data_IF_806070055525
#
_entry.id   IF_806070055525
#
_cell.length_a   1.000
_cell.length_b   1.000
_cell.length_c   1.000
_cell.angle_alpha   90.00
_cell.angle_beta   90.00
_cell.angle_gamma   90.00
#
_symmetry.space_group_name_H-M   'P 1'
#
loop_
_entity.id
_entity.type
_entity.pdbx_description
1 polymer ?
#
# COMPACT_ATOMS: atom_id res chain seq x y z
N UNK A 1 -7.45 2.43 32.67
CA UNK A 1 -7.29 4.15 32.25
C UNK A 1 -6.51 4.45 31.11
N UNK A 2 -6.94 5.48 30.35
CA UNK A 2 -6.23 5.44 28.59
C UNK A 2 -5.50 7.10 29.30
N UNK A 3 -4.07 6.57 29.17
CA UNK A 3 -3.23 7.87 28.79
C UNK A 3 -3.69 8.42 27.42
N UNK A 4 -3.75 10.01 27.68
CA UNK A 4 -4.13 10.69 26.58
C UNK A 4 -2.67 11.37 25.62
N UNK A 5 -3.03 11.22 24.70
CA UNK A 5 -1.43 11.93 23.91
C UNK A 5 -2.40 12.95 23.38
N UNK A 6 -1.56 14.26 23.40
CA UNK A 6 -1.95 15.62 22.98
C UNK A 6 -0.93 15.83 21.65
N UNK A 7 -2.05 16.44 20.85
CA UNK A 7 -1.15 16.70 19.13
C UNK A 7 -0.12 17.97 19.34
N UNK A 8 0.92 17.97 19.21
CA UNK A 8 2.04 19.72 19.41
C UNK A 8 1.34 20.35 17.77
N UNK A 9 1.19 22.08 18.61
CA UNK A 9 0.34 22.57 17.59
C UNK A 9 1.73 22.80 16.78
N UNK A 10 1.90 23.34 15.46
CA UNK A 10 2.91 24.27 15.00
C UNK A 10 1.75 25.44 13.94
N UNK A 11 2.36 26.69 14.11
CA UNK A 11 1.76 27.66 13.49
C UNK A 11 1.72 28.20 12.01
N UNK A 12 1.45 28.99 10.49
CA UNK A 12 1.88 29.26 9.97
C UNK A 12 2.07 30.25 9.10
N UNK A 13 2.47 29.73 8.44
CA UNK A 13 3.53 30.89 7.61
C UNK A 13 3.05 30.75 5.80
N UNK A 14 2.31 32.34 5.66
CA UNK A 14 2.42 33.11 4.47
C UNK A 14 2.60 32.57 3.24
N UNK A 15 1.32 32.79 2.00
CA UNK A 15 0.94 32.95 0.36
C UNK A 15 2.04 34.00 0.42
N UNK A 16 2.10 33.75 -1.21
CA UNK A 16 2.22 34.49 -2.48
C UNK A 16 1.67 34.05 -3.59
N UNK A 17 1.13 34.84 -3.93
CA UNK A 17 0.18 34.23 -5.60
C UNK A 17 1.15 34.83 -6.96
N UNK A 18 0.44 33.77 -7.89
CA UNK A 18 0.32 34.70 -9.37
C UNK A 18 0.22 33.01 -10.26
N UNK A 19 -0.16 33.82 -11.32
CA UNK A 19 -1.22 33.41 -12.20
C UNK A 19 -0.63 32.37 -13.91
N UNK A 20 -1.37 31.16 -14.27
CA UNK A 20 -2.40 31.40 -14.96
C UNK A 20 -1.58 30.90 -16.47
N UNK A 21 -1.97 29.84 -17.59
CA UNK A 21 -2.45 29.48 -18.52
C UNK A 21 -2.92 28.03 -18.96
N UNK A 22 -4.23 28.45 -19.81
CA UNK A 22 -4.71 27.38 -20.28
C UNK A 22 -4.14 27.12 -21.62
N UNK A 23 -4.49 25.48 -22.51
CA UNK A 23 -4.51 25.30 -23.33
C UNK A 23 -5.51 24.16 -24.10
N UNK A 24 -5.83 24.14 -24.71
CA UNK A 24 -7.34 23.28 -25.05
C UNK A 24 -7.01 22.14 -26.18
N UNK A 25 -7.79 21.12 -25.63
CA UNK A 25 -8.10 19.71 -26.42
C UNK A 25 -8.52 19.77 -27.59
N UNK A 26 -8.43 18.45 -28.91
CA UNK A 26 -9.00 17.55 -29.82
C UNK A 26 -8.80 16.52 -29.96
N UNK A 27 -9.70 16.03 -30.58
CA UNK A 27 -10.45 14.22 -29.90
C UNK A 27 -9.97 13.42 -30.91
N UNK A 28 -10.49 12.26 -30.57
CA UNK A 28 -10.10 10.55 -31.59
C UNK A 28 -9.49 9.24 -30.99
N UNK A 29 -9.57 7.94 -30.75
CA UNK A 29 -10.39 7.39 -31.47
C UNK A 29 -11.10 6.25 -30.59
N UNK A 30 -12.32 5.65 -30.24
CA UNK A 30 -12.89 4.78 -29.36
C UNK A 30 -12.51 3.73 -30.16
N UNK A 31 -12.26 2.57 -29.73
CA UNK A 31 -12.59 1.00 -29.98
C UNK A 31 -12.90 -0.10 -28.48
N UNK A 32 -14.35 0.03 -29.48
CA UNK A 32 -14.92 -0.99 -28.67
C UNK A 32 -14.69 -2.72 -27.83
N UNK A 33 -14.07 -2.90 -26.67
CA UNK A 33 -14.11 -3.95 -26.76
C UNK A 33 -15.66 -4.66 -25.88
N UNK A 34 -16.59 -5.84 -26.40
CA UNK A 34 -17.76 -6.54 -26.21
C UNK A 34 -17.55 -7.16 -24.80
N UNK A 35 -18.45 -7.03 -23.85
CA UNK A 35 -18.87 -7.85 -22.95
C UNK A 35 -19.74 -8.81 -23.21
N UNK A 36 -19.80 -10.60 -22.67
CA UNK A 36 -20.67 -11.52 -22.77
C UNK A 36 -21.26 -11.21 -22.07
N UNK A 37 -22.75 -12.27 -21.98
CA UNK A 37 -24.17 -11.71 -22.00
C UNK A 37 -24.28 -12.36 -20.61
N UNK A 38 -25.24 -11.42 -19.68
CA UNK A 38 -25.83 -11.77 -18.64
C UNK A 38 -26.71 -12.76 -18.26
N UNK A 39 -26.41 -13.81 -16.61
CA UNK A 39 -26.94 -15.18 -16.11
C UNK A 39 -27.15 -14.50 -14.85
N UNK A 40 -28.55 -14.59 -15.09
CA UNK A 40 -29.51 -15.12 -13.00
C UNK A 40 -28.58 -14.62 -11.53
N UNK A 41 -29.40 -14.05 -11.13
CA UNK A 41 -29.16 -13.48 -9.97
C UNK A 41 -29.21 -14.41 -8.82
N UNK A 42 -29.61 -15.32 -8.93
CA UNK A 42 -29.89 -16.52 -7.46
C UNK A 42 -28.76 -17.70 -7.19
N UNK A 43 -27.91 -17.77 -7.64
CA UNK A 43 -27.14 -18.39 -7.20
C UNK A 43 -25.86 -18.43 -6.92
N UNK A 44 -25.53 -17.53 -5.48
CA UNK A 44 -24.18 -17.01 -5.47
C UNK A 44 -24.00 -17.40 -3.49
N UNK A 45 -24.93 -17.79 -3.00
CA UNK A 45 -24.66 -17.85 -1.27
C UNK A 45 -23.82 -19.39 -1.51
N UNK A 46 -23.05 -19.32 -2.57
CA UNK A 46 -22.04 -20.88 -2.72
C UNK A 46 -20.51 -20.38 -3.41
N UNK A 47 -20.68 -19.05 -3.54
CA UNK A 47 -19.73 -19.07 -4.45
C UNK A 47 -18.51 -18.01 -3.85
N UNK A 48 -18.60 -18.10 -2.12
CA UNK A 48 -17.55 -17.76 -1.77
C UNK A 48 -16.62 -18.69 -1.19
N UNK A 49 -17.09 -19.76 -1.18
CA UNK A 49 -17.04 -21.19 -0.82
C UNK A 49 -15.54 -21.74 -1.82
N UNK A 50 -15.55 -21.48 -3.06
CA UNK A 50 -14.87 -22.08 -4.10
C UNK A 50 -13.80 -21.26 -5.00
N UNK A 51 -14.10 -20.13 -4.43
CA UNK A 51 -12.25 -19.15 -4.76
C UNK A 51 -11.72 -19.22 -3.99
N UNK A 52 -11.02 -20.14 -4.32
CA UNK A 52 -9.28 -20.10 -3.18
C UNK A 52 -9.57 -18.93 -2.51
N UNK A 53 -9.00 -18.64 -1.08
CA UNK A 53 -8.38 -17.49 -0.70
C UNK A 53 -6.98 -17.26 -1.44
N UNK A 54 -6.37 -18.48 -1.89
CA UNK A 54 -5.24 -18.05 -2.36
C UNK A 54 -5.20 -17.06 -3.79
N UNK A 55 -6.57 -16.34 -4.27
CA UNK A 55 -6.56 -15.85 -5.93
C UNK A 55 -6.57 -14.61 -5.52
N UNK A 56 -7.00 -13.89 -4.40
CA UNK A 56 -6.75 -12.63 -4.31
C UNK A 56 -5.63 -11.68 -3.57
N UNK A 57 -4.37 -12.49 -2.86
CA UNK A 57 -3.19 -12.27 -2.46
C UNK A 57 -2.14 -13.64 -2.71
N UNK A 58 -1.24 -13.44 -2.86
CA UNK A 58 0.15 -14.27 -2.82
C UNK A 58 0.23 -14.07 -1.46
N UNK A 59 0.80 -15.19 -0.94
CA UNK A 59 1.65 -15.32 0.34
C UNK A 59 2.55 -16.54 -0.44
N UNK A 60 4.11 -16.08 -0.23
CA UNK A 60 5.51 -17.01 -0.68
C UNK A 60 5.72 -17.25 1.24
N UNK A 61 5.40 -18.56 1.41
CA UNK A 61 6.47 -18.94 2.74
C UNK A 61 7.61 -19.45 2.41
N UNK A 62 8.18 -19.22 3.14
CA UNK A 62 10.21 -19.21 3.48
C UNK A 62 10.11 -19.44 5.00
N UNK A 63 9.81 -19.52 5.68
CA UNK A 63 9.91 -18.73 6.96
C UNK A 63 10.77 -20.28 7.95
N UNK A 64 10.88 -21.50 7.02
CA UNK A 64 11.56 -22.04 7.28
C UNK A 64 13.06 -21.53 7.27
N UNK A 65 13.32 -21.22 6.37
CA UNK A 65 14.76 -20.90 5.90
C UNK A 65 14.90 -19.28 5.78
N UNK A 66 14.27 -18.16 6.39
CA UNK A 66 15.07 -16.80 6.12
C UNK A 66 13.82 -16.34 7.15
N UNK A 67 14.43 -15.24 8.22
CA UNK A 67 13.44 -14.52 9.14
C UNK A 67 13.01 -12.99 8.13
N UNK A 68 13.53 -12.99 7.21
CA UNK A 68 12.94 -11.97 6.34
C UNK A 68 11.25 -12.32 5.41
N UNK A 69 10.17 -11.52 5.50
CA UNK A 69 9.41 -10.91 5.07
C UNK A 69 9.24 -9.51 4.15
N UNK A 70 8.76 -10.00 3.14
CA UNK A 70 8.52 -8.73 2.07
C UNK A 70 7.21 -8.72 1.99
N UNK A 71 6.60 -7.47 2.10
CA UNK A 71 5.19 -6.82 2.00
C UNK A 71 5.10 -5.74 1.10
N UNK A 72 3.35 -6.11 0.16
CA UNK A 72 3.54 -5.34 -0.91
C UNK A 72 1.76 -5.14 -1.29
N UNK A 73 1.12 -4.76 -0.35
CA UNK A 73 -0.14 -3.91 0.10
C UNK A 73 -1.04 -3.55 -0.94
N UNK A 74 -0.31 -2.89 -1.81
CA UNK A 74 -1.00 -1.94 -2.31
C UNK A 74 -0.46 -2.06 -3.69
N UNK A 75 -0.22 -2.48 -4.64
CA UNK A 75 0.42 -2.90 -5.93
C UNK A 75 -0.58 -3.24 -6.68
N UNK A 76 -1.77 -3.85 -5.87
CA UNK A 76 -3.30 -4.58 -6.49
C UNK A 76 -3.65 -3.85 -7.30
N UNK A 77 -4.50 -3.90 -7.91
CA UNK A 77 -5.61 -3.27 -9.00
C UNK A 77 -6.81 -4.01 -9.35
N UNK A 78 -7.14 -5.17 -8.64
CA UNK A 78 -8.34 -5.54 -8.85
C UNK A 78 -9.25 -4.89 -8.10
N UNK A 79 -10.48 -4.70 -8.75
CA UNK A 79 -12.19 -4.61 -8.15
C UNK A 79 -12.72 -5.40 -8.54
N UNK A 80 -13.13 -6.98 -7.61
CA UNK A 80 -14.25 -7.56 -8.01
C UNK A 80 -15.81 -6.44 -8.40
N UNK A 81 -16.35 -7.16 -9.72
CA UNK A 81 -17.16 -6.82 -10.19
C UNK A 81 -18.17 -6.50 -9.51
N UNK A 82 -18.66 -7.34 -8.59
CA UNK A 82 -19.73 -7.18 -7.72
C UNK A 82 -20.12 -5.99 -6.31
N UNK A 83 -18.70 -5.41 -6.36
CA UNK A 83 -18.61 -3.73 -5.86
C UNK A 83 -18.40 -2.83 -6.92
N UNK A 84 -18.39 -3.16 -8.15
CA UNK A 84 -18.05 -1.63 -8.67
C UNK A 84 -19.45 -1.33 -8.67
N UNK A 85 -20.74 -1.81 -8.30
CA UNK A 85 -22.11 -0.74 -8.51
C UNK A 85 -22.02 0.50 -7.02
N UNK A 86 -21.28 -0.08 -5.99
CA UNK A 86 -20.95 1.26 -5.32
C UNK A 86 -20.57 2.75 -5.30
N UNK A 87 -19.53 2.31 -6.03
CA UNK A 87 -18.95 3.56 -6.61
C UNK A 87 -19.86 4.41 -7.84
N UNK A 88 -19.93 6.18 -7.18
CA UNK A 88 -20.45 7.03 -7.34
C UNK A 88 -19.86 8.09 -8.55
N UNK A 89 -18.38 7.67 -9.18
CA UNK A 89 -17.38 8.09 -10.16
C UNK A 89 -18.10 7.06 -11.45
N UNK A 90 -17.24 8.30 -12.43
CA UNK A 90 -17.57 6.86 -13.84
C UNK A 90 -16.42 5.71 -13.78
N UNK A 91 -16.49 4.81 -14.75
CA UNK A 91 -15.20 3.63 -14.73
C UNK A 91 -13.83 4.07 -15.27
N UNK A 92 -14.14 5.38 -15.95
CA UNK A 92 -12.78 6.00 -16.41
C UNK A 92 -12.26 6.97 -15.31
N UNK A 93 -13.01 7.30 -14.19
CA UNK A 93 -12.62 8.27 -12.93
C UNK A 93 -12.17 7.27 -12.17
N UNK A 94 -12.22 5.59 -11.86
CA UNK A 94 -12.22 4.96 -11.11
C UNK A 94 -10.47 4.37 -11.57
N UNK A 95 -10.63 4.83 -13.11
CA UNK A 95 -8.90 3.95 -13.64
C UNK A 95 -8.01 4.91 -12.81
N UNK A 96 -8.77 6.77 -12.97
CA UNK A 96 -7.33 7.86 -13.18
C UNK A 96 -7.19 7.72 -11.52
N UNK A 97 -8.63 7.48 -10.80
CA UNK A 97 -7.92 7.31 -9.14
C UNK A 97 -6.73 6.35 -8.46
N UNK A 98 -7.30 4.93 -9.54
CA UNK A 98 -6.15 3.89 -9.37
C UNK A 98 -4.67 4.31 -9.97
N UNK A 99 -4.53 4.80 -10.92
CA UNK A 99 -3.53 5.66 -11.48
C UNK A 99 -2.76 6.99 -10.68
N UNK A 100 -3.49 7.19 -9.80
CA UNK A 100 -2.86 7.90 -8.87
C UNK A 100 -2.41 7.69 -7.68
N UNK A 101 -3.01 6.48 -7.16
CA UNK A 101 -3.23 5.92 -5.61
C UNK A 101 -2.77 4.51 -5.56
N UNK A 102 -2.52 3.89 -6.53
CA UNK A 102 -1.84 2.57 -6.76
C UNK A 102 -0.06 2.45 -6.36
N UNK A 103 0.22 1.75 -5.79
CA UNK A 103 1.71 1.62 -5.43
C UNK A 103 2.56 0.45 -6.90
N UNK A 104 2.33 1.01 -7.94
CA UNK A 104 2.60 0.43 -9.08
C UNK A 104 4.12 0.16 -9.01
N UNK A 105 3.43 -1.32 -9.92
CA UNK A 105 4.76 -2.26 -9.75
C UNK A 105 5.67 -2.92 -8.41
N UNK A 106 5.00 -2.25 -7.17
CA UNK A 106 5.62 -2.59 -6.16
C UNK A 106 5.41 -4.16 -6.21
N UNK A 107 4.45 -4.69 -6.11
CA UNK A 107 4.03 -6.15 -6.53
C UNK A 107 4.81 -6.84 -7.38
N UNK A 108 5.45 -6.39 -8.50
CA UNK A 108 5.99 -6.89 -9.22
C UNK A 108 7.69 -6.69 -8.99
N UNK A 109 8.19 -5.52 -8.17
CA UNK A 109 9.40 -5.54 -7.23
C UNK A 109 9.64 -6.84 -6.08
N UNK A 110 8.50 -6.66 -5.52
CA UNK A 110 8.77 -7.91 -4.33
C UNK A 110 8.57 -9.44 -4.91
N UNK A 111 7.45 -9.79 -5.99
CA UNK A 111 7.34 -11.15 -6.78
C UNK A 111 8.82 -11.72 -7.16
N UNK A 112 9.66 -10.58 -7.80
CA UNK A 112 11.02 -10.56 -7.97
C UNK A 112 11.87 -11.18 -7.01
N UNK A 113 11.97 -11.16 -5.86
CA UNK A 113 12.90 -11.16 -4.78
C UNK A 113 13.29 -12.60 -4.62
N UNK A 114 14.48 -12.98 -4.20
CA UNK A 114 14.62 -14.78 -3.39
C UNK A 114 15.00 -14.77 -2.56
N UNK A 115 14.73 -15.63 -1.44
CA UNK A 115 15.36 -15.77 0.26
C UNK A 115 14.51 -14.99 1.05
N UNK A 116 13.32 -14.73 0.87
CA UNK A 116 12.49 -13.86 1.82
C UNK A 116 11.42 -14.46 1.81
N UNK A 117 10.42 -14.50 2.86
CA UNK A 117 9.02 -15.11 2.37
C UNK A 117 7.81 -13.51 1.70
N UNK A 118 7.07 -13.95 1.32
CA UNK A 118 6.67 -12.62 0.70
C UNK A 118 4.74 -12.57 1.28
N UNK A 119 4.21 -11.74 1.40
CA UNK A 119 3.02 -11.03 0.98
C UNK A 119 2.63 -10.31 0.14
N UNK A 120 2.01 -10.74 -1.05
CA UNK A 120 1.82 -9.89 -2.01
C UNK A 120 -0.16 -9.41 -2.77
N UNK A 121 -0.67 -8.55 -1.95
CA UNK A 121 -1.95 -8.51 -2.06
C UNK A 121 -2.51 -8.22 -3.61
N UNK A 122 -3.27 -8.76 -4.20
CA UNK A 122 -3.69 -8.43 -5.55
C UNK A 122 -4.87 -7.86 -5.80
N UNK A 123 -5.73 -7.16 -4.43
CA UNK A 123 -6.74 -6.16 -4.40
C UNK A 123 -6.59 -5.26 -4.68
N UNK A 124 -6.81 -3.41 -5.29
CA UNK A 124 -6.89 -2.48 -5.10
C UNK A 124 -7.27 -1.91 -3.54
N UNK A 125 -6.90 -1.00 -2.94
CA UNK A 125 -7.20 -0.06 -1.98
C UNK A 125 -8.07 0.23 -2.25
N UNK A 126 -8.62 0.70 -3.29
CA UNK A 126 -10.09 1.11 -3.29
C UNK A 126 -10.99 0.19 -3.20
N UNK A 127 -10.76 -1.20 -3.63
CA UNK A 127 -11.89 -2.26 -2.63
C UNK A 127 -11.72 -2.61 -1.23
N UNK A 128 -10.50 -2.65 -0.59
CA UNK A 128 -10.28 -2.79 0.72
C UNK A 128 -8.47 -2.35 0.81
N UNK A 129 -8.35 -1.13 1.85
CA UNK A 129 -7.03 -0.86 2.57
C UNK A 129 -6.71 -2.19 3.48
N UNK A 130 -5.62 -2.95 2.86
CA UNK A 130 -5.32 -4.02 4.28
C UNK A 130 -4.29 -3.19 5.13
N UNK A 131 -3.76 -1.92 4.76
CA UNK A 131 -2.98 -1.43 6.12
C UNK A 131 -3.70 -0.01 7.08
N UNK A 132 -5.12 -0.01 7.19
CA UNK A 132 -5.95 0.45 7.59
C UNK A 132 -6.33 0.23 8.90
N UNK A 133 -6.34 0.73 10.39
CA UNK A 133 -7.08 0.24 11.52
C UNK A 133 -8.76 0.48 11.11
N UNK A 134 -9.22 -1.01 11.44
CA UNK A 134 -10.55 -1.25 11.15
C UNK A 134 -11.17 -0.55 12.24
N UNK A 135 -10.79 0.71 13.19
CA UNK A 135 -11.79 1.31 13.88
C UNK A 135 -11.25 2.90 13.99
N UNK A 136 -11.78 3.34 15.08
CA UNK A 136 -12.48 5.01 15.03
C UNK A 136 -10.71 5.75 15.46
N UNK A 137 -9.43 5.11 15.35
CA UNK A 137 -8.39 5.19 15.69
C UNK A 137 -7.29 5.47 14.33
N UNK A 138 -8.00 5.31 13.27
CA UNK A 138 -7.74 5.13 12.16
C UNK A 138 -7.59 6.55 11.88
N UNK A 139 -6.57 8.06 11.22
CA UNK A 139 -6.26 8.80 10.86
C UNK A 139 -7.11 8.88 9.97
N UNK A 140 -7.00 8.47 8.59
CA UNK A 140 -7.59 8.65 7.52
C UNK A 140 -8.87 8.37 7.01
N UNK A 141 -9.77 7.84 8.19
CA UNK A 141 -10.69 8.53 8.69
C UNK A 141 -11.39 9.02 8.05
N UNK A 142 -10.45 10.59 8.68
CA UNK A 142 -11.05 11.95 8.22
C UNK A 142 -11.08 12.38 6.92
N UNK A 143 -10.33 11.49 5.92
CA UNK A 143 -10.46 12.62 4.84
C UNK A 143 -10.84 11.39 3.70
N UNK A 144 -12.07 10.28 4.56
CA UNK A 144 -12.86 8.97 3.58
C UNK A 144 -11.73 7.96 3.30
N UNK A 145 -10.38 7.62 3.87
CA UNK A 145 -9.51 6.81 3.04
C UNK A 145 -9.11 5.75 4.36
N UNK A 146 -10.19 5.57 5.17
CA UNK A 146 -9.90 4.51 6.08
C UNK A 146 -10.00 2.97 5.44
N UNK A 147 -10.32 1.92 5.89
CA UNK A 147 -9.70 0.62 5.34
C UNK A 147 -11.08 0.36 4.35
N UNK A 148 -12.10 0.84 4.11
CA UNK A 148 -13.09 1.23 2.64
C UNK A 148 -13.57 2.45 2.19
N UNK A 149 -12.51 3.09 1.02
CA UNK A 149 -12.45 4.59 0.94
C UNK A 149 -13.73 4.48 0.23
N UNK A 150 -14.02 5.79 1.02
CA UNK A 150 -15.69 6.56 0.35
C UNK A 150 -14.98 7.68 -0.44
N UNK A 151 -13.75 8.25 -0.33
CA UNK A 151 -13.21 9.56 -1.00
C UNK A 151 -11.95 9.21 -1.15
N UNK A 152 -11.93 9.88 -2.80
CA UNK A 152 -10.54 9.69 -3.83
C UNK A 152 -9.48 10.86 -3.18
N UNK A 153 -8.31 10.73 -4.22
CA UNK A 153 -7.37 11.50 -4.14
C UNK A 153 -7.17 13.17 -3.75
N UNK A 154 -8.37 13.51 -4.54
CA UNK A 154 -8.85 15.23 -4.22
C UNK A 154 -9.79 15.08 -3.38
N UNK A 155 -10.43 14.41 -2.53
CA UNK A 155 -11.39 14.58 -1.55
C UNK A 155 -12.74 14.46 -1.93
N UNK A 156 -12.93 14.22 -3.45
CA UNK A 156 -14.44 14.10 -3.65
C UNK A 156 -14.62 12.23 -3.22
N UNK A 157 -16.07 12.38 -3.38
CA UNK A 157 -17.05 11.16 -3.01
C UNK A 157 -16.77 10.58 -4.63
N UNK A 158 -16.27 9.25 -3.82
CA UNK A 158 -15.64 8.14 -5.08
C UNK A 158 -16.77 7.23 -4.75
N UNK A 159 -17.09 6.89 -3.66
CA UNK A 159 -18.11 5.47 -3.45
C UNK A 159 -18.64 5.64 -2.12
N UNK A 160 -20.20 5.12 -1.98
CA UNK A 160 -21.15 5.00 -1.28
C UNK A 160 -20.86 3.07 -0.43
N UNK A 161 -20.53 2.83 0.28
CA UNK A 161 -20.62 1.76 0.96
C UNK A 161 -21.72 1.36 1.38
N UNK A 162 -21.97 -0.68 1.07
CA UNK A 162 -23.29 -0.50 1.39
C UNK A 162 -23.39 -1.13 2.56
N UNK A 163 -24.05 -1.77 3.50
CA UNK A 163 -23.64 -2.89 4.48
C UNK A 163 -23.45 -4.39 3.84
N UNK A 164 -24.49 -4.67 3.17
CA UNK A 164 -23.76 -5.25 2.06
C UNK A 164 -22.54 -5.92 1.56
N UNK A 165 -22.21 -4.89 1.23
CA UNK A 165 -20.75 -5.18 0.43
C UNK A 165 -19.83 -4.83 1.74
N UNK A 166 -20.24 -4.16 2.57
CA UNK A 166 -18.88 -4.60 3.76
C UNK A 166 -18.56 -5.31 4.62
N UNK A 167 -19.53 -6.43 5.30
CA UNK A 167 -19.20 -7.76 5.32
C UNK A 167 -17.99 -8.45 4.57
N UNK A 168 -18.40 -9.12 3.51
CA UNK A 168 -17.45 -9.93 2.82
C UNK A 168 -15.96 -8.98 2.44
N UNK A 169 -16.03 -7.46 2.15
CA UNK A 169 -14.48 -7.31 2.33
C UNK A 169 -13.97 -6.80 3.78
N UNK A 170 -14.46 -6.81 4.63
CA UNK A 170 -14.15 -7.02 5.96
C UNK A 170 -13.33 -8.29 6.24
N UNK A 171 -13.96 -9.58 5.49
CA UNK A 171 -13.52 -10.88 6.07
C UNK A 171 -12.42 -10.70 5.09
N UNK A 172 -12.27 -10.27 4.38
CA UNK A 172 -10.85 -9.94 3.49
C UNK A 172 -9.85 -9.71 4.16
N UNK A 173 -10.34 -8.57 4.85
CA UNK A 173 -9.21 -7.23 5.50
C UNK A 173 -8.61 -8.30 6.75
N UNK A 174 -9.70 -8.85 7.40
CA UNK A 174 -9.33 -9.81 8.59
C UNK A 174 -9.02 -11.43 8.11
N UNK A 175 -9.08 -12.01 6.87
CA UNK A 175 -8.48 -12.67 6.63
C UNK A 175 -6.71 -12.41 5.81
N UNK A 176 -6.89 -11.99 5.32
CA UNK A 176 -5.53 -11.29 5.36
C UNK A 176 -4.85 -10.60 6.09
N UNK A 177 -5.20 -10.26 7.16
CA UNK A 177 -4.44 -9.76 8.24
C UNK A 177 -3.52 -10.95 9.40
N UNK A 178 -5.19 -12.18 9.32
CA UNK A 178 -4.18 -13.50 9.85
C UNK A 178 -3.38 -14.14 9.57
N UNK A 179 -3.24 -14.21 7.82
CA UNK A 179 -2.80 -15.02 7.44
C UNK A 179 -0.98 -14.45 7.52
N UNK A 180 -0.91 -12.95 7.39
CA UNK A 180 0.15 -12.18 7.59
C UNK A 180 0.49 -12.81 9.13
N UNK A 181 -0.28 -12.40 10.25
CA UNK A 181 0.17 -13.27 11.30
C UNK A 181 0.61 -13.68 11.56
N UNK A 182 -0.57 -15.28 10.83
CA UNK A 182 0.31 -16.60 10.68
C UNK A 182 2.16 -16.44 10.54
N UNK A 183 2.07 -15.99 9.22
CA UNK A 183 3.67 -16.02 8.91
C UNK A 183 5.02 -15.43 9.64
N UNK A 184 3.98 -14.27 10.44
CA UNK A 184 5.28 -13.89 11.39
C UNK A 184 5.47 -14.44 12.82
N UNK A 185 4.12 -15.21 13.07
CA UNK A 185 4.20 -16.04 14.08
C UNK A 185 5.40 -17.18 13.68
N UNK A 186 4.67 -18.01 12.34
CA UNK A 186 6.06 -18.88 11.74
C UNK A 186 7.22 -18.79 12.08
N UNK A 187 7.64 -17.74 11.33
CA UNK A 187 8.70 -17.18 11.34
C UNK A 187 9.40 -16.79 12.48
N UNK A 188 8.95 -16.20 13.53
CA UNK A 188 9.36 -16.20 14.91
C UNK A 188 9.43 -17.50 15.77
N UNK A 189 8.84 -18.64 15.68
CA UNK A 189 8.95 -19.51 16.32
C UNK A 189 10.39 -20.42 15.76
N UNK A 190 10.84 -20.15 14.24
CA UNK A 190 12.21 -20.98 13.72
C UNK A 190 13.30 -20.27 14.23
N UNK A 191 13.15 -18.74 13.56
CA UNK A 191 14.59 -17.97 13.73
C UNK A 191 14.44 -17.24 14.88
N UNK A 192 13.37 -17.15 15.96
CA UNK A 192 13.55 -16.49 17.02
C UNK A 192 13.57 -14.87 17.04
N UNK A 193 13.35 -14.54 15.27
CA UNK A 193 12.40 -12.74 15.14
C UNK A 193 12.26 -12.63 13.75
N UNK A 194 11.67 -12.04 13.46
CA UNK A 194 11.04 -11.69 12.22
C UNK A 194 11.16 -10.11 11.47
N UNK A 195 11.97 -9.67 10.31
CA UNK A 195 12.25 -8.81 9.81
C UNK A 195 11.48 -8.39 8.51
N UNK A 196 10.34 -7.12 8.70
CA UNK A 196 9.18 -6.90 7.77
C UNK A 196 10.21 -6.16 6.63
N UNK A 197 10.31 -5.82 5.50
CA UNK A 197 9.79 -4.85 4.86
C UNK A 197 8.80 -4.53 3.57
N UNK A 198 8.69 -3.43 3.97
CA UNK A 198 7.02 -2.77 3.86
C UNK A 198 6.82 -1.87 2.77
N UNK A 199 6.86 -2.84 1.18
CA UNK A 199 7.12 -2.13 0.00
C UNK A 199 5.73 -0.88 -0.77
N UNK A 200 5.93 0.14 -0.45
CA UNK A 200 5.21 1.24 -0.86
C UNK A 200 5.72 2.03 -2.17
N UNK A 201 4.80 2.97 -3.23
CA UNK A 201 5.94 3.71 -3.42
C UNK A 201 4.59 5.09 -3.58
N UNK A 202 5.07 6.19 -4.01
CA UNK A 202 4.21 6.93 -4.02
C UNK A 202 4.86 8.75 -4.71
N UNK A 203 3.29 9.22 -5.26
CA UNK A 203 3.99 10.25 -6.37
C UNK A 203 4.91 11.09 -6.41
N UNK A 204 5.74 11.46 -7.15
CA UNK A 204 6.39 12.88 -6.88
C UNK A 204 5.29 14.51 -6.44
N UNK A 205 4.65 14.59 -6.94
CA UNK A 205 3.72 15.88 -6.28
C UNK A 205 3.10 15.19 -5.37
N UNK A 206 2.93 16.12 -4.18
CA UNK A 206 1.93 16.10 -3.15
C UNK A 206 0.25 15.46 -3.68
N UNK A 207 -0.52 14.89 -3.06
CA UNK A 207 -1.91 15.09 -3.06
C UNK A 207 -2.90 15.41 -2.63
N UNK A 208 -3.87 15.68 -2.40
CA UNK A 208 -4.49 16.62 -1.83
C UNK A 208 -4.99 16.22 -0.18
N UNK A 209 -5.34 14.74 -0.61
CA UNK A 209 -5.83 13.85 0.59
C UNK A 209 -4.57 14.06 1.92
N UNK A 210 -3.03 14.16 1.38
CA UNK A 210 -1.77 14.05 2.27
C UNK A 210 -2.42 14.90 3.76
N UNK A 211 -2.44 14.22 4.59
CA UNK A 211 -2.72 15.37 5.71
C UNK A 211 -1.18 15.39 6.25
N UNK A 212 -0.52 14.87 6.25
CA UNK A 212 1.54 15.28 6.99
C UNK A 212 2.15 15.86 5.69
N UNK A 213 1.27 16.92 5.15
CA UNK A 213 1.98 17.39 3.43
C UNK A 213 3.16 18.71 3.77
N UNK A 214 3.86 19.13 2.96
CA UNK A 214 4.49 19.99 3.05
C UNK A 214 6.51 20.19 3.35
N UNK A 215 6.90 18.49 3.59
CA UNK A 215 7.63 18.56 3.55
C UNK A 215 8.66 18.16 2.45
N UNK A 216 10.08 17.49 2.50
CA UNK A 216 11.09 17.09 1.60
C UNK A 216 10.25 16.10 1.33
N UNK A 217 9.80 15.34 -0.07
CA UNK A 217 9.51 14.35 -0.98
C UNK A 217 10.86 13.55 -1.00
N UNK A 218 11.74 12.58 -0.61
CA UNK A 218 12.65 11.94 -0.82
C UNK A 218 12.65 10.92 -1.43
N UNK A 219 13.54 10.77 -2.66
CA UNK A 219 13.17 9.41 -3.32
C UNK A 219 12.96 8.13 -2.92
N UNK A 220 13.72 7.91 -1.74
CA UNK A 220 13.24 7.15 -0.29
C UNK A 220 13.11 7.57 1.02
N UNK A 221 11.45 7.34 1.01
CA UNK A 221 11.12 7.38 2.53
C UNK A 221 11.34 6.23 3.27
N UNK A 222 11.80 6.57 4.52
CA UNK A 222 12.13 5.27 5.29
C UNK A 222 10.81 5.46 6.19
N UNK A 223 9.99 4.79 6.74
CA UNK A 223 8.72 4.82 7.68
C UNK A 223 9.47 3.81 8.61
N UNK A 224 9.06 4.04 9.72
CA UNK A 224 9.19 3.29 11.17
C UNK A 224 8.74 3.63 12.53
N UNK A 225 8.98 2.86 12.97
CA UNK A 225 8.63 2.94 14.44
C UNK A 225 9.93 2.41 15.66
N UNK A 226 10.17 3.37 16.39
CA UNK A 226 11.41 3.07 16.94
C UNK A 226 11.18 1.55 18.08
N UNK A 227 10.04 1.11 18.89
CA UNK A 227 10.07 0.30 19.25
C UNK A 227 10.55 -1.35 18.40
N UNK A 228 9.75 -1.08 17.01
CA UNK A 228 10.16 -1.98 15.59
C UNK A 228 11.40 -2.08 14.71
N UNK A 229 12.05 -0.54 15.32
CA UNK A 229 13.49 -0.20 14.15
C UNK A 229 14.63 0.16 14.55
N UNK A 230 15.59 -0.80 14.31
CA UNK A 230 16.66 -0.72 15.47
C UNK A 230 17.33 0.30 14.07
N UNK A 231 18.38 1.08 15.06
CA UNK A 231 19.21 2.14 14.49
C UNK A 231 20.23 1.53 13.37
N UNK A 232 20.26 -0.09 13.94
CA UNK A 232 21.41 -0.56 12.93
C UNK A 232 19.94 -0.85 11.63
N UNK A 233 19.11 -1.64 11.92
CA UNK A 233 18.45 -2.05 10.78
C UNK A 233 18.16 -0.88 9.68
N UNK A 234 17.76 0.25 10.15
CA UNK A 234 18.11 1.42 9.52
C UNK A 234 19.11 2.12 8.73
N UNK A 235 20.29 1.91 9.58
CA UNK A 235 21.01 2.03 8.66
C UNK A 235 21.45 0.90 7.92
N UNK A 236 21.22 -0.22 7.83
CA UNK A 236 21.13 -1.19 7.10
C UNK A 236 20.38 -1.02 5.63
N UNK A 237 19.36 -0.59 5.74
CA UNK A 237 18.28 0.28 4.54
C UNK A 237 18.86 0.85 3.84
N UNK A 238 19.69 2.16 4.84
CA UNK A 238 19.93 3.38 3.64
C UNK A 238 21.29 2.65 2.71
N UNK A 239 22.19 1.74 3.30
CA UNK A 239 23.43 1.65 3.01
C UNK A 239 22.74 -0.05 1.86
N UNK A 240 21.53 -0.15 1.91
CA UNK A 240 21.24 -0.70 0.78
C UNK A 240 20.73 0.12 -0.63
N UNK A 241 20.30 1.40 0.25
CA UNK A 241 19.83 1.86 -1.65
C UNK A 241 20.78 3.18 -1.79
N UNK A 242 21.78 3.27 -1.84
CA UNK A 242 23.19 4.32 -1.69
C UNK A 242 23.15 5.05 -3.13
N UNK A 243 21.88 5.20 -3.63
CA UNK A 243 21.81 5.66 -5.17
C UNK A 243 20.71 6.82 -5.10
N UNK A 244 19.85 6.36 -3.95
CA UNK A 244 18.78 7.37 -3.39
C UNK A 244 18.87 7.92 -2.12
N UNK A 245 18.61 9.22 -2.10
CA UNK A 245 18.62 10.31 -0.91
C UNK A 245 17.49 9.57 -0.10
N UNK A 246 17.67 9.61 0.87
CA UNK A 246 16.81 9.04 1.86
C UNK A 246 16.09 10.02 3.14
N UNK A 247 15.05 9.58 3.53
CA UNK A 247 14.55 10.14 4.61
C UNK A 247 13.56 9.69 5.59
N UNK A 248 14.04 10.05 6.89
CA UNK A 248 13.06 9.39 7.67
C UNK A 248 11.74 9.88 8.02
N UNK A 249 10.54 9.40 8.06
CA UNK A 249 9.20 9.42 8.45
C UNK A 249 8.56 10.62 7.85
N UNK A 250 9.12 10.78 6.84
CA UNK A 250 8.34 12.27 6.22
C UNK A 250 8.48 11.52 4.65
N UNK A 251 7.03 11.77 3.41
CA UNK A 251 5.80 12.40 3.86
C UNK A 251 5.09 11.23 5.28
N UNK A 252 5.30 10.06 4.59
CA UNK A 252 4.55 9.13 5.55
C UNK A 252 5.22 8.07 6.69
N UNK A 253 4.91 7.72 7.39
CA UNK A 253 5.49 7.56 8.82
C UNK A 253 5.03 5.84 9.10
N UNK A 254 5.83 5.51 9.90
CA UNK A 254 5.36 3.73 10.10
C UNK A 254 6.01 2.51 8.98
N UNK A 255 5.19 1.75 9.89
CA UNK A 255 5.03 0.54 9.13
C UNK A 255 4.36 -0.63 9.04
N UNK A 256 4.35 -1.46 8.49
CA UNK A 256 2.75 -2.94 9.15
C UNK A 256 3.78 -3.94 9.89
N UNK A 257 2.71 -3.53 11.09
CA UNK A 257 3.05 -4.96 11.97
C UNK A 257 1.94 -5.31 12.72
N UNK A 258 1.90 -6.96 12.40
CA UNK A 258 0.32 -7.31 12.69
C UNK A 258 0.25 -6.76 14.25
N UNK A 259 -0.85 -6.52 14.51
CA UNK A 259 -1.63 -6.05 15.96
C UNK A 259 -1.20 -6.89 17.07
N UNK A 260 -1.12 -8.21 16.87
CA UNK A 260 -0.54 -9.07 18.16
C UNK A 260 0.69 -9.02 18.80
N UNK A 261 1.41 -7.80 17.72
CA UNK A 261 3.11 -8.19 17.89
C UNK A 261 3.56 -6.62 18.09
N UNK A 262 2.77 -5.49 17.61
CA UNK A 262 2.90 -4.32 17.49
C UNK A 262 3.28 -3.49 18.94
N UNK A 263 4.10 -3.06 19.42
CA UNK A 263 4.56 -2.43 20.47
C UNK A 263 4.92 -3.56 21.89
N UNK A 264 4.13 -4.64 21.43
CA UNK A 264 4.64 -5.73 22.58
C UNK A 264 5.28 -7.22 22.14
N UNK A 265 6.22 -7.24 20.89
CA UNK A 265 7.33 -7.52 20.62
C UNK A 265 8.19 -7.60 19.51
N UNK A 266 9.51 -6.88 20.77
CA UNK A 266 10.74 -6.40 20.11
C UNK A 266 11.36 -7.35 18.75
N UNK A 267 10.85 -8.58 18.69
CA UNK A 267 11.42 -9.70 17.65
C UNK A 267 10.86 -9.67 16.85
N UNK A 268 10.12 -8.99 16.46
CA UNK A 268 9.34 -8.93 15.32
C UNK A 268 9.47 -6.78 15.57
N UNK A 269 10.77 -6.73 13.88
CA UNK A 269 11.25 -5.12 13.11
C UNK A 269 10.41 -5.27 11.89
N UNK A 270 10.17 -4.12 11.80
CA UNK A 270 9.36 -3.69 10.31
C UNK A 270 9.97 -2.31 9.85
N UNK A 271 10.59 -2.48 8.75
CA UNK A 271 10.86 -0.80 8.18
C UNK A 271 9.74 -0.74 6.61
N UNK A 272 8.92 0.32 6.24
CA UNK A 272 8.31 1.00 5.34
C UNK A 272 9.50 1.12 4.10
N UNK A 273 9.47 1.04 3.09
CA UNK A 273 10.75 1.66 1.92
C UNK A 273 9.05 2.15 1.06
N UNK A 274 8.91 3.66 1.04
CA UNK A 274 8.03 4.46 0.17
C UNK A 274 9.41 5.27 -0.82
N UNK A 275 9.07 4.23 -1.91
CA UNK A 275 9.84 4.68 -3.11
C UNK A 275 8.94 5.81 -4.02
N UNK A 276 9.76 6.91 -4.31
CA UNK A 276 9.26 8.11 -5.43
C UNK A 276 8.74 7.34 -6.98
N UNK A 277 7.85 7.49 -7.47
CA UNK A 277 7.14 6.86 -8.37
C UNK A 277 8.66 7.02 -10.03
N UNK A 278 8.59 8.70 -9.60
CA UNK A 278 9.79 8.85 -10.67
C UNK A 278 10.78 8.32 -10.70
N UNK A 279 11.34 7.43 -9.55
CA UNK A 279 12.63 7.06 -9.71
C UNK A 279 12.69 5.71 -10.31
N UNK A 280 11.30 4.92 -10.71
CA UNK A 280 11.23 3.90 -11.72
C UNK A 280 10.39 3.73 -12.49
N UNK A 281 9.37 4.99 -12.93
CA UNK A 281 8.71 4.63 -13.43
C UNK A 281 8.18 6.31 -14.26
N UNK A 282 7.49 6.38 -15.18
CA UNK A 282 6.73 7.23 -15.47
C UNK A 282 5.39 7.58 -15.25
N UNK A 283 5.08 8.89 -14.35
CA UNK A 283 3.67 8.59 -13.52
C UNK A 283 2.61 9.04 -14.82
N UNK A 284 2.77 9.44 -15.87
CA UNK A 284 1.89 10.31 -16.21
C UNK A 284 1.39 9.06 -17.74
N UNK A 285 2.26 8.16 -17.98
CA UNK A 285 1.80 6.71 -18.74
C UNK A 285 1.82 5.33 -17.90
N UNK A 286 2.14 5.41 -16.65
CA UNK A 286 1.86 4.62 -16.23
C UNK A 286 3.14 3.22 -16.83
N UNK A 287 4.29 3.76 -17.12
CA UNK A 287 5.09 2.57 -17.44
C UNK A 287 6.79 3.02 -16.67
N UNK A 288 7.15 1.36 -16.61
CA UNK A 288 8.30 1.50 -16.05
C UNK A 288 9.65 2.28 -16.90
N UNK A 289 10.47 2.38 -15.83
CA UNK A 289 11.87 2.84 -16.56
C UNK A 289 12.75 1.73 -16.18
N UNK A 290 13.22 0.95 -17.31
CA UNK A 290 14.13 -0.17 -16.93
C UNK A 290 14.88 -0.24 -15.70
N UNK A 291 15.84 0.89 -16.09
CA UNK A 291 17.08 1.17 -15.19
C UNK A 291 16.60 1.23 -13.83
N UNK A 292 15.71 2.47 -13.53
CA UNK A 292 15.41 2.81 -12.16
C UNK A 292 14.78 1.18 -11.63
N UNK A 293 13.55 0.75 -12.33
CA UNK A 293 13.30 -0.52 -11.68
C UNK A 293 14.34 -2.13 -11.19
N UNK A 294 15.23 -1.55 -12.39
CA UNK A 294 16.13 -2.45 -12.11
C UNK A 294 17.08 -2.50 -10.60
N UNK A 295 17.83 -1.24 -10.75
CA UNK A 295 18.29 -0.45 -9.60
C UNK A 295 17.51 -1.26 -8.33
N UNK A 296 16.24 -1.14 -8.57
CA UNK A 296 15.55 -1.64 -6.79
C UNK A 296 15.88 -2.75 -6.50
N UNK A 297 15.45 -3.32 -7.79
CA UNK A 297 15.52 -4.75 -7.70
C UNK A 297 16.80 -5.28 -6.63
N UNK A 298 18.04 -4.64 -7.12
CA UNK A 298 18.96 -5.10 -7.21
C UNK A 298 19.33 -4.71 -5.73
N UNK A 299 18.88 -3.19 -5.13
CA UNK A 299 18.80 -2.80 -3.82
C UNK A 299 17.52 -3.84 -2.48
N UNK A 300 16.79 -4.30 -3.52
CA UNK A 300 15.94 -4.89 -2.57
C UNK A 300 16.41 -6.21 -2.12
N UNK A 301 17.06 -6.77 -2.70
CA UNK A 301 17.99 -8.31 -2.89
C UNK A 301 18.94 -8.05 -2.23
N UNK A 302 20.01 -6.91 -2.34
CA UNK A 302 20.80 -6.85 -1.29
C UNK A 302 20.10 -6.55 0.05
N UNK A 303 19.28 -6.34 0.33
CA UNK A 303 19.04 -5.82 1.43
C UNK A 303 17.94 -7.16 2.29
N UNK A 304 17.47 -8.10 1.56
CA UNK A 304 17.18 -9.51 1.81
C UNK A 304 18.34 -10.29 2.31
N UNK A 305 19.51 -10.18 1.61
CA UNK A 305 20.46 -10.97 1.50
C UNK A 305 21.49 -10.39 3.02
N UNK A 306 21.43 -9.23 3.22
CA UNK A 306 22.11 -8.54 4.56
C UNK A 306 21.46 -9.36 5.60
N UNK A 307 20.03 -8.90 5.60
CA UNK A 307 19.36 -9.10 6.87
C UNK A 307 18.96 -10.17 7.10
N UNK A 308 18.88 -11.36 6.29
CA UNK A 308 18.75 -13.51 6.18
C UNK A 308 19.67 -13.36 7.19
#
# INVERSE_FOLDING_TARGET
MPARCMPARCLPACHVHGPGARLSVAPETLNCFRLPPTGSITAWRHTMTTRNETALFRLIDNSATTPVILHAPHGGRFIPAEYLHSYVISPAELEAEKDVMTDHFTDELVAAITGASAVINGLSRFAVDVERFPDDTEEMNAVGMGVLYTHGSRRQEIRRVSADDEKPLMDYFEAYSARFTELVDATLAVHGRAVIFDVHSYPEAELSYELHGGGYRAPLCVGSEPFHASVDLLATVDGCFPHLDTHANAPFAGSYVPLKHYRTDARVSSVMLEIRRDVYMDEATVTRKPEGFASLQGSLQRLVDLVR
#
